data_IF_738743625986
#
_entry.id   IF_738743625986
#
_cell.length_a   1.000
_cell.length_b   1.000
_cell.length_c   1.000
_cell.angle_alpha   90.00
_cell.angle_beta   90.00
_cell.angle_gamma   90.00
#
_symmetry.space_group_name_H-M   'P 1'
#
loop_
_entity.id
_entity.type
_entity.pdbx_description
1 polymer ?
#
# COMPACT_ATOMS: atom_id res chain seq x y z
N UNK A 1 -4.55 -3.89 -23.83
CA UNK A 1 -4.39 -4.60 -21.92
C UNK A 1 -3.25 -4.40 -21.26
N UNK A 2 -2.96 -4.03 -19.88
CA UNK A 2 -1.84 -3.93 -19.10
C UNK A 2 -1.22 -4.77 -18.33
N UNK A 3 -0.09 -5.69 -18.57
CA UNK A 3 0.22 -6.82 -18.18
C UNK A 3 0.37 -6.56 -16.45
N UNK A 4 1.12 -5.17 -16.35
CA UNK A 4 1.53 -4.80 -15.16
C UNK A 4 0.22 -4.49 -14.10
N UNK A 5 -1.13 -4.21 -14.67
CA UNK A 5 -2.21 -4.39 -13.52
C UNK A 5 -3.26 -5.72 -13.74
N UNK A 6 -2.30 -6.95 -14.35
CA UNK A 6 -3.23 -8.11 -14.47
C UNK A 6 -2.76 -8.08 -12.62
N UNK A 7 -3.89 -8.50 -12.52
CA UNK A 7 -3.77 -9.19 -10.66
C UNK A 7 -4.81 -10.25 -10.71
N UNK A 8 -5.08 -11.07 -9.63
CA UNK A 8 -6.41 -11.89 -9.33
C UNK A 8 -6.75 -11.76 -7.70
N UNK A 9 -8.05 -10.88 -7.08
CA UNK A 9 -8.96 -10.13 -8.07
C UNK A 9 -8.53 -9.58 -9.12
N UNK A 10 -9.57 -9.56 -9.95
CA UNK A 10 -9.09 -8.56 -11.11
C UNK A 10 -9.37 -7.19 -10.91
N UNK A 11 -9.34 -6.21 -11.52
CA UNK A 11 -9.52 -4.64 -11.48
C UNK A 11 -11.28 -4.45 -12.26
N UNK A 12 -11.99 -3.42 -11.55
CA UNK A 12 -13.48 -3.57 -11.83
C UNK A 12 -14.11 -2.36 -12.38
N UNK A 13 -15.25 -2.27 -12.42
CA UNK A 13 -15.77 -1.31 -12.97
C UNK A 13 -16.11 -0.39 -11.63
N UNK A 14 -16.25 1.10 -12.24
CA UNK A 14 -15.97 2.28 -11.20
C UNK A 14 -17.38 2.02 -10.22
N UNK A 15 -18.18 1.24 -10.21
CA UNK A 15 -19.29 1.03 -9.03
C UNK A 15 -18.41 0.36 -8.18
N UNK A 16 -17.70 -1.09 -8.71
CA UNK A 16 -16.91 -2.07 -7.97
C UNK A 16 -16.26 -1.13 -7.13
N UNK A 17 -15.45 0.00 -7.52
CA UNK A 17 -14.35 0.58 -6.69
C UNK A 17 -15.00 1.53 -5.84
N UNK A 18 -16.32 2.13 -6.26
CA UNK A 18 -17.09 2.78 -5.19
C UNK A 18 -17.87 2.08 -4.13
N UNK A 19 -18.38 0.96 -4.18
CA UNK A 19 -18.77 -0.44 -3.47
C UNK A 19 -17.76 -0.57 -2.30
N UNK A 20 -16.24 -0.78 -2.74
CA UNK A 20 -15.41 -1.27 -1.98
C UNK A 20 -14.79 0.22 -1.13
N UNK A 21 -14.97 1.41 -1.37
CA UNK A 21 -14.57 2.66 -0.63
C UNK A 21 -15.28 2.96 0.40
N UNK A 22 -16.85 2.65 -0.40
CA UNK A 22 -17.81 2.44 1.20
C UNK A 22 -17.85 1.76 2.03
N UNK A 23 -17.43 0.23 1.34
CA UNK A 23 -17.49 -0.75 2.43
C UNK A 23 -15.81 -0.55 3.42
N UNK A 24 -15.14 -0.02 3.27
CA UNK A 24 -13.92 0.59 4.28
C UNK A 24 -14.84 1.75 5.42
N UNK A 25 -15.52 2.74 4.55
CA UNK A 25 -15.24 3.53 4.93
C UNK A 25 -16.77 3.25 6.21
N UNK A 26 -17.25 2.49 5.91
CA UNK A 26 -18.52 1.88 7.27
C UNK A 26 -17.70 1.55 7.88
N UNK A 27 -17.12 -0.24 7.91
CA UNK A 27 -16.13 -0.54 8.34
C UNK A 27 -16.93 -2.22 8.51
N UNK A 28 -17.26 -2.45 6.61
CA UNK A 28 -17.50 -3.58 6.31
C UNK A 28 -16.04 -4.60 6.01
N UNK A 29 -15.58 -3.67 5.51
CA UNK A 29 -13.89 -4.36 5.47
C UNK A 29 -13.47 -3.46 6.38
N UNK A 30 -12.94 -4.51 7.05
CA UNK A 30 -12.15 -4.18 8.18
C UNK A 30 -10.49 -3.91 7.97
N UNK A 31 -9.90 -4.54 6.92
CA UNK A 31 -8.41 -4.21 6.64
C UNK A 31 -7.94 -4.17 5.15
N UNK A 32 -6.92 -3.56 5.27
CA UNK A 32 -6.63 -3.52 3.99
C UNK A 32 -5.16 -3.73 3.59
N UNK A 33 -5.18 -5.07 2.60
CA UNK A 33 -3.79 -5.69 2.48
C UNK A 33 -3.21 -5.59 1.10
N UNK A 34 -1.69 -5.34 0.68
CA UNK A 34 -1.19 -4.87 -0.43
C UNK A 34 -1.59 -6.80 -1.43
N UNK A 35 -1.42 -7.88 -0.88
CA UNK A 35 -1.58 -8.72 -2.01
C UNK A 35 -0.36 -8.41 -2.63
N UNK A 36 0.89 -8.01 -2.01
CA UNK A 36 2.20 -8.04 -2.66
C UNK A 36 2.68 -9.37 -3.61
N UNK A 37 2.26 -9.39 -4.64
CA UNK A 37 2.88 -10.45 -6.25
C UNK A 37 4.11 -9.98 -6.71
N UNK A 38 5.17 -10.19 -6.31
CA UNK A 38 6.29 -10.03 -7.17
C UNK A 38 6.37 -11.06 -8.61
N UNK A 39 7.23 -11.04 -9.43
CA UNK A 39 7.05 -11.49 -11.01
C UNK A 39 8.11 -10.54 -11.28
N UNK A 40 8.90 -11.76 -12.15
CA UNK A 40 10.02 -10.89 -12.93
C UNK A 40 9.47 -10.01 -14.49
N UNK A 41 10.43 -9.24 -14.88
CA UNK A 41 9.98 -8.57 -16.13
C UNK A 41 9.63 -9.61 -17.13
N UNK A 42 10.49 -10.24 -17.63
CA UNK A 42 9.83 -10.84 -18.65
C UNK A 42 9.15 -11.98 -18.66
N UNK A 43 8.15 -12.43 -17.16
CA UNK A 43 7.43 -13.27 -17.04
C UNK A 43 5.82 -12.07 -17.30
N UNK A 44 6.22 -10.86 -17.06
CA UNK A 44 4.96 -9.95 -17.41
C UNK A 44 5.02 -9.01 -18.49
N UNK A 45 5.86 -9.34 -19.34
CA UNK A 45 6.64 -8.45 -20.95
C UNK A 45 5.82 -10.16 -22.01
N UNK A 46 4.47 -10.49 -21.62
CA UNK A 46 4.23 -10.98 -22.93
C UNK A 46 3.12 -11.27 -22.62
N UNK A 47 1.70 -11.61 -23.33
CA UNK A 47 0.51 -11.48 -23.83
C UNK A 47 -0.25 -11.36 -22.84
N UNK A 48 -1.06 -10.85 -22.67
CA UNK A 48 -1.80 -10.34 -21.47
C UNK A 48 -3.00 -11.57 -21.05
N UNK A 49 -3.12 -12.75 -21.39
CA UNK A 49 -3.70 -14.03 -21.30
C UNK A 49 -2.82 -14.71 -20.39
N UNK A 50 -1.53 -15.13 -21.24
CA UNK A 50 -0.42 -15.56 -20.45
C UNK A 50 0.13 -14.84 -19.33
N UNK A 51 -0.11 -13.78 -19.48
CA UNK A 51 0.88 -12.75 -18.42
C UNK A 51 0.23 -13.58 -16.73
N UNK A 52 1.36 -13.74 -15.96
CA UNK A 52 0.87 -14.14 -14.28
C UNK A 52 -0.09 -12.77 -13.67
N UNK A 53 -1.12 -13.24 -12.67
CA UNK A 53 -1.49 -12.49 -11.97
C UNK A 53 -0.65 -11.63 -10.62
N UNK A 54 -0.18 -10.83 -10.74
CA UNK A 54 0.53 -10.16 -9.57
C UNK A 54 0.81 -8.96 -9.88
N UNK A 55 0.60 -7.86 -8.38
CA UNK A 55 1.63 -6.95 -8.89
C UNK A 55 2.44 -6.53 -7.00
N UNK A 56 3.39 -5.73 -7.37
CA UNK A 56 3.97 -5.23 -6.21
C UNK A 56 3.01 -4.21 -5.25
N UNK A 57 3.14 -3.81 -4.23
CA UNK A 57 2.60 -2.73 -3.42
C UNK A 57 3.05 -2.39 -2.30
N UNK A 58 3.63 -3.01 -1.80
CA UNK A 58 4.85 -2.31 -0.16
C UNK A 58 5.31 -1.04 -0.30
N UNK A 59 5.78 -0.95 -1.37
CA UNK A 59 6.51 0.74 -1.25
C UNK A 59 5.43 1.50 -1.51
N UNK A 60 4.25 1.65 -2.28
CA UNK A 60 3.40 2.41 -2.55
C UNK A 60 1.97 2.80 -1.79
N UNK A 61 1.69 1.41 -0.85
CA UNK A 61 0.41 0.96 -0.21
C UNK A 61 -0.10 2.40 0.67
N UNK A 62 1.15 2.68 1.09
CA UNK A 62 0.12 3.90 2.20
C UNK A 62 -0.13 5.18 1.11
N UNK A 63 0.95 5.46 0.46
CA UNK A 63 0.99 7.00 -0.59
C UNK A 63 -0.12 7.02 -1.16
N UNK A 64 -0.63 5.94 -2.05
CA UNK A 64 -2.30 5.55 -2.79
C UNK A 64 -3.03 5.83 -2.08
N UNK A 65 -3.67 5.09 -0.90
CA UNK A 65 -4.64 5.03 0.35
C UNK A 65 -4.81 6.72 0.69
N UNK A 66 -3.83 7.47 1.36
CA UNK A 66 -3.15 8.81 1.53
C UNK A 66 -4.09 9.34 0.48
N UNK A 67 -3.01 9.55 -0.74
CA UNK A 67 -3.83 10.51 -2.04
C UNK A 67 -5.08 9.83 -2.52
N UNK A 68 -5.52 8.93 -2.94
CA UNK A 68 -6.22 8.39 -3.40
C UNK A 68 -7.84 8.37 -2.64
N UNK A 69 -7.78 8.62 -1.45
CA UNK A 69 -8.74 8.30 0.19
C UNK A 69 -8.74 9.51 0.47
N UNK A 70 -7.93 9.81 1.67
CA UNK A 70 -7.93 10.86 2.51
C UNK A 70 -7.70 12.40 2.02
N UNK A 71 -6.46 12.45 0.80
CA UNK A 71 -6.66 13.52 0.71
C UNK A 71 -7.49 13.92 -0.50
N UNK A 72 -8.44 13.55 -0.96
CA UNK A 72 -9.66 13.32 -1.61
C UNK A 72 -11.51 13.32 -0.57
N UNK A 73 -10.84 13.18 0.66
CA UNK A 73 -12.15 13.32 1.69
C UNK A 73 -13.12 12.34 1.46
N UNK A 74 -12.43 11.19 1.18
CA UNK A 74 -13.12 9.86 1.32
C UNK A 74 -12.94 9.00 2.36
N UNK A 75 -12.35 9.07 3.21
CA UNK A 75 -11.79 9.09 4.78
C UNK A 75 -10.99 10.02 5.19
N UNK A 76 -10.85 10.06 6.63
CA UNK A 76 -9.91 10.39 7.28
C UNK A 76 -8.33 9.66 7.17
N UNK A 77 -7.51 10.13 8.16
CA UNK A 77 -6.21 10.05 8.21
C UNK A 77 -6.60 8.88 8.64
N UNK A 78 -6.76 9.07 10.07
CA UNK A 78 -7.01 8.09 11.45
C UNK A 78 -7.84 6.80 10.98
N UNK A 79 -8.73 6.83 10.05
CA UNK A 79 -9.52 5.50 9.53
C UNK A 79 -8.55 5.05 8.62
N UNK A 80 -7.66 5.84 7.52
CA UNK A 80 -6.71 4.97 6.81
C UNK A 80 -5.56 4.31 7.64
N UNK A 81 -5.15 4.69 8.82
CA UNK A 81 -4.45 4.23 9.54
C UNK A 81 -4.90 2.84 10.36
N UNK A 82 -6.30 3.22 10.70
CA UNK A 82 -6.64 1.84 11.23
C UNK A 82 -6.47 0.41 10.56
N UNK A 83 -6.90 0.65 9.55
CA UNK A 83 -7.17 -0.28 8.48
C UNK A 83 -5.75 -1.37 8.54
N UNK A 84 -4.84 -0.43 8.10
CA UNK A 84 -3.34 -0.84 8.04
C UNK A 84 -3.01 -1.21 9.85
N UNK A 85 -3.26 -1.02 10.68
CA UNK A 85 -2.45 -0.84 11.83
C UNK A 85 -3.38 -2.28 13.08
N UNK A 86 -4.11 -1.13 13.37
CA UNK A 86 -4.66 -1.79 14.76
C UNK A 86 -5.66 -2.62 14.80
N UNK A 87 -6.25 -2.65 13.17
CA UNK A 87 -7.81 -3.36 13.07
C UNK A 87 -6.83 -4.92 12.83
N UNK A 88 -5.72 -4.96 11.64
CA UNK A 88 -5.65 -6.48 11.15
C UNK A 88 -4.29 -6.85 12.48
N UNK A 89 -4.10 -5.66 13.90
CA UNK A 89 -3.46 -6.63 14.95
C UNK A 89 -4.45 -6.94 15.77
N UNK A 90 -5.52 -6.72 16.01
CA UNK A 90 -6.97 -7.23 16.39
C UNK A 90 -7.29 -8.24 15.85
N UNK A 91 -7.39 -8.50 14.79
CA UNK A 91 -8.21 -9.60 14.13
C UNK A 91 -7.38 -10.94 14.58
N UNK A 92 -6.16 -10.78 14.13
CA UNK A 92 -5.07 -11.43 14.60
C UNK A 92 -4.59 -11.64 16.33
N UNK A 93 -5.23 -10.75 16.82
CA UNK A 93 -5.09 -10.97 18.41
C UNK A 93 -3.46 -10.58 18.58
N UNK A 94 -2.90 -9.76 17.98
CA UNK A 94 -1.29 -9.15 18.06
C UNK A 94 -1.38 -8.31 18.82
N UNK A 95 -0.52 -8.19 20.11
CA UNK A 95 -0.18 -6.86 20.76
C UNK A 95 0.72 -5.95 20.25
N UNK A 96 0.08 -5.73 18.84
CA UNK A 96 0.80 -4.97 18.15
C UNK A 96 -0.30 -3.17 17.47
N UNK A 97 0.32 -2.53 16.71
CA UNK A 97 -0.98 -1.64 15.41
C UNK A 97 -1.04 -0.33 16.73
N UNK A 98 -0.10 -0.09 17.90
CA UNK A 98 -0.04 0.95 18.97
C UNK A 98 1.00 1.54 19.46
N UNK A 99 0.55 2.60 19.26
CA UNK A 99 2.01 4.13 20.01
C UNK A 99 1.49 4.14 21.06
N UNK A 100 2.09 3.18 22.45
CA UNK A 100 1.60 2.79 23.38
C UNK A 100 3.57 2.67 24.32
N UNK A 101 3.45 3.27 25.97
CA UNK A 101 4.52 2.99 26.29
C UNK A 101 4.48 1.56 26.46
N UNK A 102 5.53 0.41 26.57
CA UNK A 102 5.70 -0.80 26.96
C UNK A 102 5.68 -1.70 25.78
N UNK A 103 5.07 -0.78 24.57
CA UNK A 103 4.78 -1.61 23.58
C UNK A 103 6.20 -1.56 22.86
N UNK A 104 6.12 -2.74 21.48
CA UNK A 104 7.15 -2.94 20.40
C UNK A 104 6.84 -1.49 20.22
N UNK A 105 8.74 -0.94 19.63
CA UNK A 105 8.96 0.30 19.31
C UNK A 105 8.76 -0.17 17.65
N UNK A 106 7.63 0.17 16.78
CA UNK A 106 7.40 -0.33 15.57
C UNK A 106 7.00 0.83 15.33
N UNK A 107 7.63 1.73 14.40
CA UNK A 107 7.01 3.02 14.15
C UNK A 107 7.11 3.64 12.30
N UNK A 108 6.75 4.01 12.17
CA UNK A 108 6.97 4.78 10.09
C UNK A 108 6.91 5.98 10.92
N UNK A 109 8.10 6.70 9.79
CA UNK A 109 7.78 8.60 9.65
C UNK A 109 7.37 8.68 8.27
N UNK A 110 6.19 9.38 8.09
CA UNK A 110 5.71 9.90 6.92
C UNK A 110 5.57 11.02 6.75
N UNK A 111 6.39 11.86 5.77
CA UNK A 111 5.89 13.18 5.44
C UNK A 111 4.63 13.33 4.56
N UNK A 112 3.55 14.09 5.05
CA UNK A 112 1.95 13.95 4.32
C UNK A 112 2.42 15.06 3.54
N UNK A 113 3.32 15.91 3.37
CA UNK A 113 2.73 16.67 2.33
C UNK A 113 4.18 16.87 1.31
N UNK A 114 5.04 15.57 1.11
CA UNK A 114 5.78 15.24 0.61
C UNK A 114 5.30 14.55 -0.73
N UNK A 115 5.07 15.24 -1.84
CA UNK A 115 4.66 14.50 -3.43
C UNK A 115 5.69 14.15 -4.05
N UNK A 116 6.24 13.49 -4.54
CA UNK A 116 6.77 12.11 -5.47
C UNK A 116 6.43 11.50 -6.69
N UNK A 117 7.13 11.43 -7.74
CA UNK A 117 6.63 10.27 -8.77
C UNK A 117 6.90 8.95 -8.66
N UNK A 118 6.53 8.23 -8.21
CA UNK A 118 6.60 6.50 -8.50
C UNK A 118 7.48 6.37 -9.61
N UNK A 119 8.63 5.98 -9.15
CA UNK A 119 9.47 4.89 -9.82
C UNK A 119 10.04 3.69 -9.70
N UNK A 120 9.36 2.83 -10.75
CA UNK A 120 9.70 1.08 -10.22
C UNK A 120 10.83 1.02 -10.17
N UNK A 121 12.03 1.77 -10.72
CA UNK A 121 13.19 1.26 -11.41
C UNK A 121 14.35 1.50 -9.84
N UNK A 122 13.59 2.75 -9.23
CA UNK A 122 13.97 3.41 -7.80
C UNK A 122 13.45 2.42 -6.65
N UNK A 123 12.81 1.24 -6.76
CA UNK A 123 12.14 0.19 -5.93
C UNK A 123 12.86 -0.53 -5.04
N UNK A 124 13.00 -0.72 -3.99
CA UNK A 124 13.94 -1.84 -3.37
C UNK A 124 13.22 -3.68 -3.59
N UNK A 125 12.19 -3.58 -3.91
CA UNK A 125 11.78 -4.98 -4.66
C UNK A 125 12.57 -5.16 -5.55
N UNK A 126 12.51 -6.78 -5.19
CA UNK A 126 13.79 -7.39 -6.65
C UNK A 126 12.73 -6.76 -8.16
N UNK A 127 11.56 -7.08 -7.97
CA UNK A 127 10.28 -7.38 -8.87
C UNK A 127 10.20 -5.65 -9.57
N UNK A 128 9.57 -5.41 -10.45
CA UNK A 128 9.12 -4.02 -11.36
C UNK A 128 7.84 -3.94 -11.45
N UNK A 129 6.80 -4.99 -11.44
CA UNK A 129 5.39 -5.29 -12.17
C UNK A 129 4.58 -4.60 -10.90
N UNK A 130 4.68 -3.06 -11.44
CA UNK A 130 3.37 -2.07 -10.73
C UNK A 130 2.82 -1.62 -11.83
N UNK A 131 1.64 -1.47 -11.87
CA UNK A 131 1.26 0.13 -12.43
C UNK A 131 0.98 1.17 -12.28
N UNK A 132 1.82 1.58 -11.10
CA UNK A 132 1.70 2.83 -10.41
C UNK A 132 2.94 3.78 -11.06
N UNK A 133 3.65 3.06 -12.16
CA UNK A 133 5.17 3.89 -12.72
C UNK A 133 4.35 5.36 -13.33
N UNK A 134 5.10 6.64 -12.72
CA UNK A 134 4.83 7.46 -13.32
C UNK A 134 3.82 8.30 -12.50
N UNK A 135 3.27 7.73 -11.60
CA UNK A 135 1.88 8.05 -10.61
C UNK A 135 2.79 9.26 -9.68
N UNK A 136 2.07 10.30 -9.30
CA UNK A 136 2.44 11.24 -8.15
C UNK A 136 1.52 10.67 -7.26
N UNK A 137 2.25 10.47 -6.52
CA UNK A 137 1.79 10.11 -4.61
C UNK A 137 2.20 11.02 -3.88
N UNK A 138 0.92 11.44 -2.48
CA UNK A 138 1.62 11.92 -1.75
C UNK A 138 1.85 11.23 0.15
N UNK A 139 2.85 11.84 0.75
CA UNK A 139 2.44 10.80 1.80
C UNK A 139 3.89 10.17 1.80
N UNK A 140 5.12 10.09 1.10
CA UNK A 140 6.24 9.15 1.67
C UNK A 140 6.66 8.80 2.79
N UNK A 141 6.88 7.81 2.86
CA UNK A 141 7.66 6.98 4.26
C UNK A 141 9.34 7.30 3.93
N UNK A 142 9.25 7.81 4.97
CA UNK A 142 10.96 8.20 4.91
C UNK A 142 11.95 7.56 6.29
N UNK A 143 11.05 6.87 7.34
CA UNK A 143 11.99 6.03 8.30
C UNK A 143 10.64 4.94 8.40
N UNK A 144 11.58 3.56 8.40
CA UNK A 144 10.94 2.45 9.47
C UNK A 144 11.84 2.01 10.60
N UNK A 145 11.15 1.62 11.66
CA UNK A 145 11.44 1.42 12.87
C UNK A 145 10.59 0.09 13.19
N UNK A 146 11.50 -1.18 13.51
CA UNK A 146 10.96 -2.46 13.82
C UNK A 146 11.95 -2.85 15.04
N UNK A 147 11.10 -2.78 16.14
CA UNK A 147 11.66 -2.91 17.48
C UNK A 147 12.30 -2.34 18.32
N UNK A 148 12.73 -1.10 18.10
CA UNK A 148 13.41 -0.19 18.10
C UNK A 148 14.93 -0.19 16.94
N UNK A 149 14.81 -0.75 15.67
CA UNK A 149 15.77 -0.76 15.06
C UNK A 149 15.45 0.04 13.75
N UNK A 150 16.53 0.85 13.22
CA UNK A 150 15.90 1.14 11.90
C UNK A 150 16.17 -0.26 11.05
N UNK A 151 15.04 -0.15 10.51
CA UNK A 151 15.15 -0.91 9.23
C UNK A 151 15.09 -0.46 7.83
N UNK A 152 14.84 1.06 7.82
CA UNK A 152 14.41 1.63 6.13
C UNK A 152 14.78 3.29 6.76
N UNK A 153 15.67 3.92 5.71
CA UNK A 153 15.54 5.64 5.84
C UNK A 153 15.86 6.00 4.61
N UNK A 154 15.39 7.15 4.42
CA UNK A 154 15.38 7.90 2.97
C UNK A 154 15.93 8.84 2.29
N UNK A 155 16.67 9.68 3.94
CA UNK A 155 17.44 10.83 4.02
C UNK A 155 18.83 10.06 3.96
N UNK A 156 19.35 9.27 3.75
CA UNK A 156 20.96 8.64 4.13
C UNK A 156 21.04 8.63 1.96
#
# INVERSE_FOLDING_TARGET
FNTMAKMNPPLRTDDDVTAVIEGIADGTIDCIVTDHAPHHSDEKEVPFDAAPNGIIGFETAFALGYTRLVQTGKMTLSHWLKTMTINPARLFKLPLGTLQKGCSADLVLVDLDQSWRVDRDEMLSKSRNTPFHDMILNGRVDLTICGGKITYESFC
#
